data_IF_579610308449
#
_entry.id   IF_579610308449
#
_cell.length_a   1.000
_cell.length_b   1.000
_cell.length_c   1.000
_cell.angle_alpha   90.00
_cell.angle_beta   90.00
_cell.angle_gamma   90.00
#
_symmetry.space_group_name_H-M   'P 1'
#
loop_
_entity.id
_entity.type
_entity.pdbx_description
1 polymer ?
#
# COMPACT_ATOMS: atom_id res chain seq x y z
N UNK A 1 13.85 24.89 32.80
CA UNK A 1 13.21 24.54 31.65
C UNK A 1 13.04 24.64 30.20
N UNK A 2 14.20 25.42 29.54
CA UNK A 2 14.40 25.25 28.27
C UNK A 2 15.20 24.02 27.85
N UNK A 3 15.81 23.44 28.26
CA UNK A 3 16.66 22.09 27.35
C UNK A 3 15.61 21.22 27.49
N UNK A 4 15.36 20.85 28.35
CA UNK A 4 13.55 20.04 28.13
C UNK A 4 12.90 20.31 27.02
N UNK A 5 12.36 21.17 26.63
CA UNK A 5 11.44 21.71 25.49
C UNK A 5 11.94 21.42 24.33
N UNK A 6 13.30 21.98 23.70
CA UNK A 6 14.24 21.70 23.26
C UNK A 6 14.61 20.46 22.79
N UNK A 7 14.76 19.25 23.25
CA UNK A 7 14.74 18.26 23.68
C UNK A 7 13.47 17.14 23.08
N UNK A 8 12.55 17.54 23.37
CA UNK A 8 11.17 16.70 23.27
C UNK A 8 10.92 17.44 21.47
N UNK A 9 11.04 18.59 21.12
CA UNK A 9 10.86 19.22 19.72
C UNK A 9 12.07 18.19 18.78
N UNK A 10 13.46 18.35 19.29
CA UNK A 10 14.32 17.39 18.54
C UNK A 10 13.85 16.35 18.31
N UNK A 11 13.14 15.30 19.37
CA UNK A 11 12.59 14.01 19.62
C UNK A 11 11.82 13.87 18.70
N UNK A 12 10.56 14.76 18.56
CA UNK A 12 9.79 14.64 17.81
C UNK A 12 10.27 15.10 16.16
N UNK A 13 11.09 16.13 16.29
CA UNK A 13 11.81 15.66 14.57
C UNK A 13 12.33 14.66 13.86
N UNK A 14 12.98 13.65 15.39
CA UNK A 14 13.87 12.57 14.75
C UNK A 14 12.57 11.45 14.82
N UNK A 15 11.12 11.66 15.41
CA UNK A 15 10.39 10.56 14.97
C UNK A 15 9.56 10.88 13.34
N UNK A 16 9.73 11.92 12.91
CA UNK A 16 9.03 12.69 11.45
C UNK A 16 10.41 12.14 10.03
N UNK A 17 11.21 11.47 10.81
CA UNK A 17 12.37 10.98 9.83
C UNK A 17 12.15 9.39 9.07
N UNK A 18 11.30 8.76 9.49
CA UNK A 18 11.16 7.45 9.59
C UNK A 18 9.85 7.35 8.36
N UNK A 19 9.45 8.75 8.14
CA UNK A 19 8.33 8.97 6.79
C UNK A 19 9.07 9.12 5.48
N UNK A 20 10.26 9.25 5.96
CA UNK A 20 11.31 10.13 4.47
C UNK A 20 11.72 8.95 3.48
N UNK A 21 11.58 7.71 3.89
CA UNK A 21 12.05 6.78 2.95
C UNK A 21 11.22 6.34 2.20
N UNK A 22 10.30 6.85 1.77
CA UNK A 22 8.83 6.65 0.33
C UNK A 22 9.69 6.97 -0.57
N UNK A 23 10.46 5.70 -0.91
CA UNK A 23 11.02 6.16 -2.61
C UNK A 23 9.41 5.84 -3.06
N UNK A 24 9.27 6.68 -3.88
CA UNK A 24 8.02 6.60 -4.61
C UNK A 24 8.57 5.52 -5.64
N UNK A 25 7.30 4.36 -5.31
CA UNK A 25 7.57 3.33 -6.57
C UNK A 25 6.66 3.60 -7.42
N UNK A 26 7.50 4.06 -8.51
CA UNK A 26 7.82 4.48 -10.31
C UNK A 26 6.01 3.63 -10.10
N UNK A 27 5.07 4.80 -11.30
CA UNK A 27 4.21 3.98 -11.28
C UNK A 27 4.24 2.94 -12.72
N UNK A 28 5.12 2.98 -13.20
CA UNK A 28 5.73 2.33 -14.32
C UNK A 28 5.73 0.95 -13.49
N UNK A 29 6.37 0.85 -12.23
CA UNK A 29 7.12 -0.68 -11.86
C UNK A 29 6.38 -1.73 -11.08
N UNK A 30 5.36 -2.16 -11.39
CA UNK A 30 4.59 -3.49 -10.58
C UNK A 30 3.79 -3.79 -11.58
N UNK A 31 4.50 -5.25 -11.61
CA UNK A 31 4.69 -6.53 -10.80
C UNK A 31 6.02 -7.48 -11.37
N UNK A 32 7.22 -6.70 -12.02
CA UNK A 32 8.35 -6.90 -12.56
C UNK A 32 9.39 -7.85 -10.94
N UNK A 33 9.21 -6.53 -10.09
CA UNK A 33 10.12 -7.37 -9.09
C UNK A 33 9.99 -8.26 -7.94
N UNK A 34 8.38 -8.75 -7.95
CA UNK A 34 7.07 -9.84 -7.28
C UNK A 34 7.50 -10.91 -7.85
N UNK A 35 7.17 -10.71 -9.84
CA UNK A 35 8.05 -11.54 -10.34
C UNK A 35 8.99 -12.58 -10.25
N UNK A 36 9.93 -11.39 -10.43
CA UNK A 36 11.47 -11.93 -10.41
C UNK A 36 11.76 -12.31 -9.28
N UNK A 37 11.11 -11.55 -7.71
CA UNK A 37 11.36 -12.24 -6.52
C UNK A 37 11.00 -13.67 -6.17
N UNK A 38 9.80 -14.18 -6.91
CA UNK A 38 9.24 -14.67 -7.08
C UNK A 38 10.36 -16.45 -8.10
N UNK A 39 10.11 -15.98 -9.04
CA UNK A 39 11.21 -16.85 -9.82
C UNK A 39 12.30 -17.03 -9.65
N UNK A 40 13.19 -16.01 -8.98
CA UNK A 40 14.46 -16.64 -8.32
C UNK A 40 14.29 -17.10 -6.74
N UNK A 41 13.06 -17.21 -6.02
CA UNK A 41 12.98 -18.00 -4.90
C UNK A 41 13.56 -17.53 -3.72
N UNK A 42 13.50 -15.88 -3.59
CA UNK A 42 14.07 -15.17 -2.62
C UNK A 42 13.10 -14.42 -1.68
N UNK A 43 12.84 -15.61 -0.99
CA UNK A 43 11.92 -15.50 0.42
C UNK A 43 11.32 -14.21 1.29
N UNK A 44 12.56 -13.45 1.26
CA UNK A 44 12.55 -12.62 2.07
C UNK A 44 11.79 -10.96 1.30
N UNK A 45 12.71 -11.47 0.24
CA UNK A 45 12.11 -9.97 -1.34
C UNK A 45 11.01 -10.57 -1.58
N UNK A 46 10.65 -11.27 -1.24
CA UNK A 46 8.68 -11.65 -1.91
C UNK A 46 7.69 -11.43 -1.17
N UNK A 47 8.42 -11.72 0.64
CA UNK A 47 7.75 -10.91 1.71
C UNK A 47 7.89 -9.52 1.56
N UNK A 48 8.50 -8.68 1.30
CA UNK A 48 8.64 -7.53 1.35
C UNK A 48 7.75 -6.88 0.40
N UNK A 49 7.89 -7.31 -0.94
CA UNK A 49 7.33 -7.03 -2.49
C UNK A 49 6.00 -7.18 -1.82
N UNK A 50 5.45 -8.04 -1.37
CA UNK A 50 3.72 -8.23 -0.72
C UNK A 50 3.77 -7.47 0.05
N UNK A 51 4.54 -7.09 1.20
CA UNK A 51 3.95 -6.00 1.95
C UNK A 51 3.92 -4.36 1.58
N UNK A 52 5.07 -4.18 0.34
CA UNK A 52 4.05 -2.92 -0.37
C UNK A 52 3.33 -3.16 -1.15
N UNK A 53 3.05 -4.01 -2.09
CA UNK A 53 1.54 -4.01 -2.67
C UNK A 53 0.64 -3.88 -1.44
N UNK A 54 0.18 -4.95 -0.71
CA UNK A 54 -0.88 -4.67 0.31
C UNK A 54 -0.50 -3.16 0.95
N UNK A 55 0.10 -2.69 1.11
CA UNK A 55 0.21 -1.36 1.70
C UNK A 55 -0.29 0.03 0.40
N UNK A 56 0.15 -0.64 -0.85
CA UNK A 56 -0.88 0.01 -1.92
C UNK A 56 -2.69 0.05 -1.70
N UNK A 57 -3.20 -1.06 -2.06
CA UNK A 57 -4.24 -1.50 -1.52
C UNK A 57 -4.92 -1.01 -0.27
N UNK A 58 -4.27 -0.99 0.71
CA UNK A 58 -4.84 -0.69 1.93
C UNK A 58 -5.31 1.19 1.99
N UNK A 59 -6.45 1.47 2.43
CA UNK A 59 -7.34 2.16 2.37
C UNK A 59 -7.43 2.91 1.08
N UNK A 60 -7.41 2.23 -0.24
CA UNK A 60 -8.01 2.81 -1.38
C UNK A 60 -9.10 2.49 -1.74
N UNK A 61 -10.11 3.05 -2.52
CA UNK A 61 -10.99 2.53 -2.92
C UNK A 61 -11.28 1.52 -4.58
N UNK A 62 -11.95 0.39 -3.95
CA UNK A 62 -11.70 -0.55 -5.52
C UNK A 62 -11.63 0.02 -6.96
N UNK A 63 -12.01 1.48 -6.69
CA UNK A 63 -11.80 2.27 -8.54
C UNK A 63 -10.64 2.80 -8.47
N UNK A 64 -9.99 3.29 -7.16
CA UNK A 64 -8.63 3.74 -6.93
C UNK A 64 -7.65 2.30 -7.62
N UNK A 65 -8.11 1.62 -7.31
CA UNK A 65 -7.21 -0.02 -6.95
C UNK A 65 -7.12 -0.31 -8.08
N UNK A 66 -8.27 -0.29 -8.80
CA UNK A 66 -8.46 -0.86 -10.41
C UNK A 66 -7.42 0.08 -11.11
N UNK A 67 -7.47 1.07 -10.96
CA UNK A 67 -6.71 2.30 -11.68
C UNK A 67 -5.70 2.27 -11.20
N UNK A 68 -5.10 2.03 -10.25
CA UNK A 68 -3.34 1.76 -9.96
C UNK A 68 -2.98 0.39 -10.53
N UNK A 69 -3.98 -0.70 -10.43
CA UNK A 69 -3.35 -1.69 -10.78
C UNK A 69 -3.32 -2.02 -12.50
N UNK A 70 -4.51 -0.93 -13.48
CA UNK A 70 -4.33 -0.93 -15.06
C UNK A 70 -5.40 -2.23 -15.11
N UNK A 71 -6.37 -2.78 -13.93
CA UNK A 71 -7.26 -3.69 -14.13
C UNK A 71 -8.55 -3.17 -14.82
N UNK A 72 -9.04 -4.02 -15.92
CA UNK A 72 -10.31 -3.51 -16.48
C UNK A 72 -11.55 -3.83 -15.63
N UNK A 73 -12.73 -3.22 -15.44
CA UNK A 73 -13.57 -3.83 -14.36
C UNK A 73 -14.43 -4.86 -15.48
N UNK A 74 -14.66 -5.91 -14.91
CA UNK A 74 -15.51 -7.05 -15.91
C UNK A 74 -16.76 -7.49 -15.12
N UNK A 75 -16.82 -6.47 -14.10
CA UNK A 75 -18.48 -7.05 -13.51
C UNK A 75 -19.84 -6.08 -13.94
N UNK A 76 -20.50 -6.47 -14.37
CA UNK A 76 -21.80 -5.47 -14.34
C UNK A 76 -22.45 -5.05 -13.63
N UNK A 77 -23.31 -3.58 -13.68
CA UNK A 77 -23.50 -2.82 -12.60
C UNK A 77 -24.65 -4.14 -11.34
N UNK A 78 -24.55 -4.46 -12.28
CA UNK A 78 -25.91 -5.23 -10.62
C UNK A 78 -24.83 -6.60 -9.91
N UNK A 79 -24.23 -7.13 -10.53
CA UNK A 79 -22.85 -8.16 -9.60
C UNK A 79 -22.02 -7.23 -8.85
N UNK A 80 -21.58 -5.78 -9.61
CA UNK A 80 -20.85 -4.74 -8.36
C UNK A 80 -21.87 -4.96 -7.47
N UNK A 81 -23.34 -4.12 -7.53
CA UNK A 81 -23.97 -4.38 -6.14
C UNK A 81 -24.49 -5.26 -5.44
N UNK A 82 -24.15 -6.44 -6.16
CA UNK A 82 -24.82 -7.57 -5.07
C UNK A 82 -23.64 -8.11 -4.23
N UNK A 83 -21.79 -7.82 -4.91
CA UNK A 83 -20.52 -8.29 -4.89
C UNK A 83 -20.76 -6.98 -3.48
N UNK A 84 -21.27 -5.72 -3.60
CA UNK A 84 -21.26 -5.02 -2.05
C UNK A 84 -21.90 -5.08 -1.33
N UNK A 85 -22.87 -5.44 -1.72
CA UNK A 85 -24.17 -6.42 -0.29
C UNK A 85 -23.38 -7.11 0.38
N UNK A 86 -22.82 -8.17 -0.33
CA UNK A 86 -21.67 -9.69 0.11
C UNK A 86 -20.58 -9.62 1.44
N UNK A 87 -20.13 -8.05 0.54
CA UNK A 87 -18.74 -7.65 1.23
C UNK A 87 -19.30 -6.37 2.60
N UNK A 88 -20.26 -6.26 2.33
CA UNK A 88 -20.41 -5.13 3.23
C UNK A 88 -20.33 -5.64 4.86
N UNK A 89 -20.37 -6.60 5.24
CA UNK A 89 -19.94 -7.29 6.41
C UNK A 89 -18.12 -6.96 6.91
N UNK A 90 -17.39 -6.36 5.70
CA UNK A 90 -15.85 -6.17 5.94
C UNK A 90 -15.56 -4.68 5.96
N UNK A 91 -16.77 -3.67 6.17
CA UNK A 91 -16.23 -2.18 5.79
C UNK A 91 -17.33 -2.11 7.96
N UNK A 92 -17.89 -3.01 7.95
CA UNK A 92 -18.10 -2.76 9.98
C UNK A 92 -17.05 -2.72 10.71
#
# INVERSE_FOLDING_TARGET
MKKLKEAASSRLKKSNSIAASKKKFDDSGRPRLLKAANYLNIKSLLDLTCQIAANMIKGKTPKEIRKTFNIKNNFTPEEEEEVRREIAWAFE
#
